data_IF_175458304898
#
_entry.id   IF_175458304898
#
_cell.length_a   1.000
_cell.length_b   1.000
_cell.length_c   1.000
_cell.angle_alpha   90.00
_cell.angle_beta   90.00
_cell.angle_gamma   90.00
#
_symmetry.space_group_name_H-M   'P 1'
#
loop_
_entity.id
_entity.type
_entity.pdbx_description
1 polymer ?
#
# COMPACT_ATOMS: atom_id res chain seq x y z
N UNK A 1 21.48 -56.08 -36.60
CA UNK A 1 21.19 -54.66 -37.23
C UNK A 1 21.06 -53.68 -35.91
N UNK A 2 21.98 -52.70 -35.65
CA UNK A 2 23.44 -52.79 -35.71
C UNK A 2 24.08 -52.02 -34.12
N UNK A 3 25.47 -53.26 -34.08
CA UNK A 3 26.54 -52.65 -34.19
C UNK A 3 27.04 -51.27 -33.34
N UNK A 4 27.26 -51.53 -31.76
CA UNK A 4 29.01 -52.02 -31.39
C UNK A 4 29.59 -51.11 -32.00
N UNK A 5 30.86 -50.21 -31.10
CA UNK A 5 32.08 -50.10 -31.27
C UNK A 5 32.04 -48.52 -30.21
N UNK A 6 32.79 -48.32 -28.84
CA UNK A 6 34.26 -49.18 -28.44
C UNK A 6 35.29 -47.82 -28.42
N UNK A 7 35.41 -47.82 -27.58
CA UNK A 7 36.93 -47.57 -27.32
C UNK A 7 37.26 -46.91 -25.63
N UNK A 8 37.59 -47.81 -24.76
CA UNK A 8 38.48 -47.56 -23.56
C UNK A 8 39.96 -47.22 -23.71
N UNK A 9 40.16 -46.86 -22.32
CA UNK A 9 41.75 -46.37 -21.82
C UNK A 9 42.68 -45.02 -22.62
N UNK A 10 43.04 -44.39 -22.17
CA UNK A 10 44.54 -44.21 -22.08
C UNK A 10 44.79 -43.56 -20.52
N UNK A 11 45.01 -43.74 -19.41
CA UNK A 11 46.38 -43.40 -18.97
C UNK A 11 46.23 -42.50 -17.84
N UNK A 12 46.28 -43.07 -16.70
CA UNK A 12 47.27 -42.01 -15.47
C UNK A 12 48.34 -41.28 -16.00
N UNK A 13 48.41 -39.66 -15.73
CA UNK A 13 49.46 -39.20 -15.08
C UNK A 13 49.13 -38.37 -13.52
N UNK A 14 50.03 -38.84 -12.84
CA UNK A 14 50.64 -38.56 -11.88
C UNK A 14 51.39 -36.87 -12.08
N UNK A 15 51.29 -36.01 -11.31
CA UNK A 15 52.11 -35.21 -10.82
C UNK A 15 51.18 -34.33 -9.39
N UNK A 16 51.97 -33.70 -8.55
CA UNK A 16 51.71 -32.84 -7.60
C UNK A 16 51.82 -31.34 -7.85
N UNK A 17 50.70 -30.06 -7.45
CA UNK A 17 51.16 -29.18 -7.27
C UNK A 17 50.95 -28.79 -5.87
N UNK A 18 51.16 -28.81 -4.87
CA UNK A 18 50.72 -28.18 -3.49
C UNK A 18 51.21 -26.59 -3.75
N UNK A 19 50.21 -25.69 -3.56
CA UNK A 19 50.53 -24.17 -3.62
C UNK A 19 49.67 -23.55 -2.47
N UNK A 20 50.48 -23.27 -1.04
CA UNK A 20 50.14 -22.67 -0.34
C UNK A 20 49.10 -21.95 -0.19
N UNK A 21 47.80 -22.32 0.49
CA UNK A 21 47.18 -21.37 0.97
C UNK A 21 47.33 -20.34 2.44
N UNK A 22 48.39 -19.03 2.22
CA UNK A 22 48.31 -18.43 3.49
C UNK A 22 47.11 -17.89 4.20
N UNK A 23 47.25 -18.30 5.32
CA UNK A 23 46.17 -17.80 6.05
C UNK A 23 45.21 -16.32 6.02
N UNK A 24 43.67 -16.89 6.11
CA UNK A 24 42.68 -15.52 5.84
C UNK A 24 42.58 -15.61 7.66
N UNK A 25 43.14 -14.29 8.06
CA UNK A 25 42.70 -13.74 9.26
C UNK A 25 41.26 -13.73 9.69
N UNK A 26 41.15 -14.84 10.39
CA UNK A 26 39.74 -14.71 10.89
C UNK A 26 39.53 -13.25 11.57
N UNK A 27 38.49 -12.49 10.71
CA UNK A 27 38.36 -11.04 12.02
C UNK A 27 37.09 -11.43 13.00
N UNK A 28 37.79 -11.82 14.25
CA UNK A 28 37.27 -12.08 15.18
C UNK A 28 35.89 -10.64 15.37
N UNK A 29 35.01 -11.05 14.89
CA UNK A 29 33.77 -9.85 14.91
C UNK A 29 32.79 -10.14 16.19
N UNK A 30 33.98 -9.27 16.71
CA UNK A 30 33.09 -8.89 18.58
C UNK A 30 31.53 -8.39 18.65
N UNK A 31 31.22 -9.62 18.88
CA UNK A 31 29.69 -9.75 18.94
C UNK A 31 29.03 -8.94 20.16
N UNK A 32 29.10 -7.45 20.00
CA UNK A 32 28.77 -6.95 21.48
C UNK A 32 27.34 -6.96 21.43
N UNK A 33 26.92 -8.07 22.31
CA UNK A 33 25.38 -7.79 22.88
C UNK A 33 25.15 -6.97 23.47
N UNK A 34 24.29 -5.77 22.58
CA UNK A 34 23.86 -5.63 22.89
C UNK A 34 22.34 -6.02 23.68
N UNK A 35 22.30 -5.73 24.69
CA UNK A 35 21.37 -5.96 25.87
C UNK A 35 19.71 -5.21 25.72
N UNK A 36 19.39 -5.49 24.91
CA UNK A 36 17.97 -4.73 24.88
C UNK A 36 17.16 -4.91 26.48
N UNK A 37 17.68 -3.57 27.32
CA UNK A 37 17.16 -3.51 28.46
C UNK A 37 16.71 -2.30 28.01
N UNK A 38 15.10 -2.01 28.18
CA UNK A 38 14.77 -0.63 28.66
C UNK A 38 13.06 -0.01 27.66
N UNK A 39 12.50 -0.97 28.07
CA UNK A 39 11.21 -0.73 27.40
C UNK A 39 10.47 0.48 28.61
N UNK A 40 11.49 1.59 28.16
CA UNK A 40 11.05 2.74 29.01
C UNK A 40 9.92 4.07 27.94
N UNK A 41 8.95 3.58 27.08
CA UNK A 41 8.76 4.30 26.12
C UNK A 41 7.79 5.27 27.23
N UNK A 42 8.04 6.75 27.35
CA UNK A 42 7.18 7.91 27.40
C UNK A 42 5.42 7.65 27.08
N UNK A 43 4.65 7.86 27.50
CA UNK A 43 3.11 7.86 27.23
C UNK A 43 3.17 9.39 26.57
N UNK A 44 3.67 9.77 26.31
CA UNK A 44 4.21 10.85 25.14
C UNK A 44 3.91 10.65 23.81
N UNK A 45 3.82 11.67 22.87
CA UNK A 45 3.88 11.44 21.59
C UNK A 45 5.16 11.22 21.03
N UNK A 46 6.25 11.03 21.27
CA UNK A 46 7.36 10.88 21.00
C UNK A 46 7.55 9.13 21.28
N UNK A 47 6.71 8.49 22.66
CA UNK A 47 6.28 7.07 22.53
C UNK A 47 5.40 6.80 21.39
N UNK A 48 4.89 7.43 21.01
CA UNK A 48 3.64 6.70 19.95
C UNK A 48 4.28 7.02 18.50
N UNK A 49 5.09 8.30 18.14
CA UNK A 49 5.58 8.04 17.06
C UNK A 49 6.69 7.32 17.04
N UNK A 50 7.85 6.69 18.25
CA UNK A 50 8.48 5.93 18.39
C UNK A 50 8.07 3.72 18.05
N UNK A 51 6.46 4.05 18.79
CA UNK A 51 5.90 3.00 18.26
C UNK A 51 5.29 2.81 16.51
N UNK A 52 5.41 3.53 15.82
CA UNK A 52 4.74 4.06 15.05
C UNK A 52 5.88 3.57 13.42
N UNK A 53 7.06 4.08 14.19
CA UNK A 53 8.66 3.66 13.70
C UNK A 53 9.08 2.33 13.85
N UNK A 54 8.37 1.79 14.90
CA UNK A 54 9.01 0.54 14.98
C UNK A 54 8.06 -0.78 14.53
N UNK A 55 6.90 -0.30 14.10
CA UNK A 55 6.10 -1.19 13.28
C UNK A 55 5.38 -0.75 12.68
N UNK A 56 5.59 -0.21 11.27
CA UNK A 56 5.32 0.80 10.61
C UNK A 56 4.14 0.06 9.51
N UNK A 57 4.07 -1.19 9.38
CA UNK A 57 2.78 -1.90 8.79
C UNK A 57 1.82 -2.24 9.77
N UNK A 58 1.98 -2.70 10.98
CA UNK A 58 0.97 -2.17 12.07
C UNK A 58 0.29 -0.97 11.68
N UNK A 59 1.02 0.24 12.16
CA UNK A 59 0.98 1.49 12.09
C UNK A 59 -0.24 1.50 11.05
N UNK A 60 0.20 1.51 10.07
CA UNK A 60 -0.38 1.61 8.96
C UNK A 60 -1.79 0.82 8.40
N UNK A 61 -1.97 -0.30 8.91
CA UNK A 61 -3.23 -1.52 9.22
C UNK A 61 -4.33 -0.69 10.45
N UNK A 62 -3.58 -0.59 11.62
CA UNK A 62 -4.62 0.25 12.09
C UNK A 62 -5.03 1.85 12.16
N UNK A 63 -3.79 2.50 11.65
CA UNK A 63 -4.65 3.72 11.51
C UNK A 63 -5.28 3.96 10.36
N UNK A 64 -5.25 3.02 9.27
CA UNK A 64 -6.48 2.60 7.65
C UNK A 64 -8.20 2.65 9.02
N UNK A 65 -7.83 1.37 9.51
CA UNK A 65 -8.60 0.88 10.25
C UNK A 65 -9.73 1.24 10.71
N UNK A 66 -9.03 2.57 12.12
CA UNK A 66 -9.60 3.35 12.73
C UNK A 66 -10.09 5.04 12.07
N UNK A 67 -9.24 5.09 11.27
CA UNK A 67 -9.52 6.61 10.30
C UNK A 67 -10.78 6.79 9.10
N UNK A 68 -11.13 5.04 8.97
CA UNK A 68 -11.86 4.79 7.91
C UNK A 68 -13.59 4.68 8.55
N UNK A 69 -13.48 3.81 9.99
CA UNK A 69 -14.35 3.82 10.98
C UNK A 69 -14.79 5.12 11.51
N UNK A 70 -13.81 5.93 12.03
CA UNK A 70 -13.99 7.39 11.96
C UNK A 70 -14.67 8.04 11.30
N UNK A 71 -14.38 8.32 10.02
CA UNK A 71 -14.82 9.06 8.74
C UNK A 71 -15.67 9.11 8.70
N UNK A 72 -16.75 7.61 8.73
CA UNK A 72 -18.39 7.03 8.62
C UNK A 72 -18.81 7.62 9.52
N UNK A 73 -18.63 7.28 11.05
CA UNK A 73 -19.22 7.76 11.99
C UNK A 73 -19.41 9.24 12.22
N UNK A 74 -18.26 10.29 11.83
CA UNK A 74 -18.48 11.89 11.84
C UNK A 74 -19.67 11.78 11.02
N UNK A 75 -19.41 11.36 9.55
CA UNK A 75 -20.68 11.87 8.73
C UNK A 75 -22.26 11.48 9.12
N UNK A 76 -21.97 10.27 9.48
CA UNK A 76 -23.26 9.86 9.59
C UNK A 76 -24.25 10.68 10.78
N UNK A 77 -22.93 11.06 12.28
CA UNK A 77 -23.47 12.02 13.19
C UNK A 77 -23.35 13.63 12.61
N UNK A 78 -22.37 13.98 11.73
CA UNK A 78 -22.76 15.57 11.85
C UNK A 78 -22.91 15.77 10.31
N UNK A 79 -22.63 14.68 9.55
CA UNK A 79 -23.41 15.36 7.95
C UNK A 79 -24.73 15.07 8.22
N UNK A 80 -25.04 13.74 7.92
CA UNK A 80 -26.33 13.58 7.83
C UNK A 80 -27.52 13.16 8.80
N UNK A 81 -26.74 13.50 10.15
CA UNK A 81 -27.57 13.63 11.26
C UNK A 81 -28.31 12.93 11.71
N UNK A 82 -27.90 11.30 11.59
CA UNK A 82 -29.14 10.26 12.09
C UNK A 82 -29.40 10.24 13.69
N UNK A 83 -30.19 9.69 13.95
CA UNK A 83 -30.77 9.51 14.83
C UNK A 83 -29.79 8.17 15.79
N UNK A 84 -29.95 7.14 14.98
CA UNK A 84 -29.22 5.96 15.10
C UNK A 84 -27.81 5.59 14.07
N UNK A 85 -26.89 5.26 14.92
CA UNK A 85 -25.72 4.64 14.39
C UNK A 85 -26.20 3.43 13.31
N UNK A 86 -25.59 3.28 11.86
CA UNK A 86 -25.87 2.40 11.25
C UNK A 86 -24.15 1.62 11.27
N UNK A 87 -24.36 0.54 11.98
CA UNK A 87 -23.24 -0.44 12.56
C UNK A 87 -22.81 -1.60 11.65
N UNK A 88 -24.09 -1.65 10.18
CA UNK A 88 -23.35 -2.28 9.14
C UNK A 88 -22.47 -1.72 8.18
N UNK A 89 -22.96 -0.26 7.90
CA UNK A 89 -22.44 0.34 6.98
C UNK A 89 -20.79 0.65 7.78
N UNK A 90 -20.83 1.32 9.07
CA UNK A 90 -19.43 1.34 9.68
C UNK A 90 -18.13 -0.27 9.70
N UNK A 91 -19.47 -1.42 9.83
CA UNK A 91 -18.61 -2.75 9.63
C UNK A 91 -17.81 -2.63 7.87
N UNK A 92 -18.37 -2.50 7.16
CA UNK A 92 -18.01 -2.11 5.93
C UNK A 92 -16.89 -1.05 5.48
N UNK A 93 -17.14 -0.10 6.30
CA UNK A 93 -15.72 0.90 6.53
C UNK A 93 -14.10 0.37 7.45
N UNK A 94 -14.68 -0.25 8.27
CA UNK A 94 -14.01 -1.13 9.00
C UNK A 94 -13.01 -2.27 8.21
N UNK A 95 -13.61 -3.39 7.57
CA UNK A 95 -13.05 -4.01 6.74
C UNK A 95 -12.50 -3.49 5.35
N UNK A 96 -13.27 -2.23 4.56
CA UNK A 96 -12.77 -1.92 3.39
C UNK A 96 -11.30 -1.69 4.43
N UNK A 97 -10.97 -0.34 5.07
CA UNK A 97 -10.07 0.21 5.88
C UNK A 97 -8.52 -0.42 6.23
N UNK A 98 -9.28 -1.66 6.88
CA UNK A 98 -8.17 -2.95 7.36
C UNK A 98 -7.41 -3.68 6.19
N UNK A 99 -8.73 -3.96 5.62
CA UNK A 99 -7.99 -5.19 4.52
C UNK A 99 -7.42 -4.57 3.52
N UNK A 100 -8.01 -3.54 2.49
CA UNK A 100 -7.80 -2.69 1.69
C UNK A 100 -6.95 -2.00 1.65
N UNK A 101 -6.88 -0.46 2.30
CA UNK A 101 -6.26 0.76 2.25
C UNK A 101 -5.08 0.02 3.64
N UNK A 102 -5.47 -0.71 4.61
CA UNK A 102 -4.28 -1.53 5.91
C UNK A 102 -3.18 -2.09 5.17
N UNK A 103 -3.81 -3.18 4.38
CA UNK A 103 -2.96 -4.28 3.95
C UNK A 103 -2.77 -4.41 2.41
N UNK A 104 -3.32 -4.24 1.75
CA UNK A 104 -3.79 -4.51 0.11
C UNK A 104 -2.39 -3.30 -0.25
N UNK A 105 -3.18 -2.32 -0.29
CA UNK A 105 -2.20 -0.58 -0.26
C UNK A 105 -1.12 -0.90 0.24
N UNK A 106 -0.48 -1.42 1.25
CA UNK A 106 0.86 -1.38 1.66
C UNK A 106 2.16 -2.43 1.03
N UNK A 107 1.11 -3.22 0.46
CA UNK A 107 1.90 -4.31 -0.56
C UNK A 107 2.00 -3.33 -1.55
N UNK A 108 0.85 -2.88 -2.48
CA UNK A 108 0.72 -2.06 -3.74
C UNK A 108 1.87 -0.96 -3.56
N UNK A 109 1.66 0.24 -2.55
CA UNK A 109 2.42 1.69 -2.63
C UNK A 109 3.33 1.53 -1.31
N UNK A 110 3.73 0.95 -0.77
CA UNK A 110 4.69 0.37 -0.03
C UNK A 110 6.14 -0.44 -0.91
N UNK A 111 5.53 -1.25 -0.96
CA UNK A 111 6.35 -2.48 -1.33
C UNK A 111 6.95 -2.50 -2.96
N UNK A 112 5.55 -2.74 -3.33
CA UNK A 112 5.28 -2.56 -4.85
C UNK A 112 5.91 -1.21 -6.20
N UNK A 113 5.92 0.02 -4.98
CA UNK A 113 5.63 1.39 -6.16
C UNK A 113 7.31 1.10 -5.89
N UNK A 114 7.79 1.37 -4.54
CA UNK A 114 8.96 1.75 -4.45
C UNK A 114 10.45 0.57 -5.07
N UNK A 115 9.80 -0.98 -5.51
CA UNK A 115 10.57 -1.83 -6.98
C UNK A 115 10.47 -0.96 -8.05
N UNK A 116 9.04 -0.58 -8.58
CA UNK A 116 8.44 0.04 -9.71
C UNK A 116 9.14 1.28 -10.18
N UNK A 117 9.52 2.09 -9.20
CA UNK A 117 9.85 3.72 -9.39
C UNK A 117 10.86 4.23 -8.29
N UNK A 118 12.14 3.20 -8.36
CA UNK A 118 13.35 3.72 -7.27
C UNK A 118 13.20 4.88 -6.88
N UNK A 119 13.53 5.66 -8.27
CA UNK A 119 14.02 6.73 -8.71
C UNK A 119 12.91 7.66 -7.41
N UNK A 120 12.08 7.60 -6.92
CA UNK A 120 11.13 8.68 -6.35
C UNK A 120 11.60 9.24 -4.88
N UNK A 121 12.53 8.10 -4.22
CA UNK A 121 12.92 8.57 -3.02
C UNK A 121 13.92 9.87 -3.48
N UNK A 122 14.92 9.48 -4.17
CA UNK A 122 15.66 10.73 -4.54
C UNK A 122 14.71 12.07 -5.50
N UNK A 123 13.92 11.29 -5.68
CA UNK A 123 12.96 12.70 -6.76
C UNK A 123 12.16 13.36 -5.34
N UNK A 124 11.99 13.05 -4.61
CA UNK A 124 10.77 13.85 -2.96
C UNK A 124 11.83 14.70 -2.21
N UNK A 125 13.33 14.38 -2.22
CA UNK A 125 14.35 14.80 -1.66
C UNK A 125 14.76 16.19 -1.96
N UNK A 126 14.56 16.25 -3.54
CA UNK A 126 14.92 17.47 -3.84
C UNK A 126 14.65 18.69 -4.04
N UNK A 127 14.55 20.00 -3.93
CA UNK A 127 14.18 21.26 -3.99
C UNK A 127 13.21 21.53 -5.29
N UNK A 128 12.63 21.83 -5.35
CA UNK A 128 11.32 22.05 -6.26
C UNK A 128 11.92 22.61 -7.48
N UNK A 129 12.90 23.08 -7.67
CA UNK A 129 13.78 23.75 -9.12
C UNK A 129 14.54 22.82 -9.66
N UNK A 130 15.38 21.70 -8.80
CA UNK A 130 15.50 20.59 -9.18
C UNK A 130 14.79 19.05 -9.69
N UNK A 131 13.17 18.94 -9.05
CA UNK A 131 12.36 17.78 -9.26
C UNK A 131 12.47 18.52 -10.91
N UNK A 132 11.88 20.09 -11.57
CA UNK A 132 11.44 20.16 -12.62
C UNK A 132 12.51 19.43 -13.76
N UNK A 133 14.00 19.36 -13.15
CA UNK A 133 15.19 19.57 -14.08
C UNK A 133 15.27 17.83 -14.07
N UNK A 134 14.93 17.15 -13.07
CA UNK A 134 14.79 15.74 -12.83
C UNK A 134 14.14 14.80 -13.60
N UNK A 135 13.81 14.62 -15.05
CA UNK A 135 13.57 13.60 -16.32
C UNK A 135 13.28 12.26 -15.84
N UNK A 136 13.68 11.57 -15.06
CA UNK A 136 13.93 10.35 -14.11
C UNK A 136 12.79 10.60 -13.38
N UNK A 137 12.97 11.16 -12.78
CA UNK A 137 11.65 11.22 -11.73
C UNK A 137 10.69 11.91 -11.80
N UNK A 138 10.37 12.61 -12.55
CA UNK A 138 9.40 13.14 -13.52
C UNK A 138 8.32 11.82 -14.23
N UNK A 139 9.74 11.16 -14.52
CA UNK A 139 8.86 9.75 -15.39
C UNK A 139 8.10 8.88 -14.47
N UNK A 140 8.86 8.74 -13.38
CA UNK A 140 8.55 8.00 -12.26
C UNK A 140 7.31 8.46 -11.47
N UNK A 141 7.41 9.83 -11.33
CA UNK A 141 5.86 10.20 -10.70
C UNK A 141 4.77 10.18 -11.46
N UNK A 142 4.75 10.75 -12.96
CA UNK A 142 3.91 10.32 -13.90
C UNK A 142 3.65 8.73 -14.29
N UNK A 143 4.53 8.33 -13.90
CA UNK A 143 4.09 6.70 -13.90
C UNK A 143 3.29 6.11 -12.96
N UNK A 144 3.99 6.03 -11.00
CA UNK A 144 2.88 6.02 -10.91
C UNK A 144 1.72 6.43 -10.42
N UNK A 145 1.35 7.86 -10.86
CA UNK A 145 0.26 8.55 -10.84
C UNK A 145 -0.95 7.81 -12.12
N UNK A 146 0.20 7.18 -13.51
CA UNK A 146 -0.75 6.19 -14.95
C UNK A 146 -0.88 5.66 -13.93
N UNK A 147 0.02 4.27 -13.63
CA UNK A 147 -0.58 3.06 -12.76
C UNK A 147 -1.67 3.31 -11.86
N UNK A 148 -1.91 4.16 -11.06
CA UNK A 148 -2.45 4.31 -10.41
C UNK A 148 -4.30 4.84 -10.81
N UNK A 149 -4.70 5.48 -11.88
CA UNK A 149 -5.49 5.86 -12.13
C UNK A 149 -5.88 5.47 -13.55
N UNK A 150 -5.43 4.62 -14.00
CA UNK A 150 -5.28 3.56 -15.13
C UNK A 150 -5.60 2.30 -15.02
N UNK A 151 -5.19 1.77 -13.67
CA UNK A 151 -5.10 0.72 -13.33
C UNK A 151 -5.32 0.17 -12.15
N UNK A 152 -4.94 1.03 -11.25
CA UNK A 152 -5.23 0.37 -9.26
C UNK A 152 -6.38 0.93 -9.20
N UNK A 153 -6.82 2.08 -9.40
CA UNK A 153 -7.68 2.57 -8.69
C UNK A 153 -9.46 1.60 -9.99
N UNK A 154 -9.23 2.01 -11.05
CA UNK A 154 -10.19 1.52 -11.60
C UNK A 154 -10.85 -0.20 -11.56
N UNK A 155 -9.36 -0.96 -11.53
CA UNK A 155 -9.98 -2.40 -11.72
C UNK A 155 -9.31 -3.11 -10.12
N UNK A 156 -8.93 -1.75 -9.25
CA UNK A 156 -8.36 -2.60 -8.02
C UNK A 156 -9.61 -2.55 -6.77
N UNK A 157 -9.61 -1.20 -6.59
CA UNK A 157 -9.93 -0.23 -5.89
C UNK A 157 -11.78 -0.64 -6.05
N UNK A 158 -12.28 -0.02 -6.82
CA UNK A 158 -13.71 0.06 -7.20
C UNK A 158 -13.92 -1.35 -7.13
N UNK A 159 -13.70 -2.47 -7.71
CA UNK A 159 -14.38 -3.60 -7.68
C UNK A 159 -14.36 -3.82 -6.28
N UNK A 160 -13.19 -3.95 -5.47
CA UNK A 160 -13.20 -4.56 -4.42
C UNK A 160 -13.78 -3.46 -3.26
N UNK A 161 -14.23 -2.04 -3.10
CA UNK A 161 -14.74 -1.34 -2.38
C UNK A 161 -16.49 -1.97 -2.97
N UNK A 162 -17.29 -2.17 -4.01
CA UNK A 162 -18.15 -2.67 -4.57
C UNK A 162 -18.35 -3.96 -3.81
N UNK A 163 -17.28 -4.83 -3.55
CA UNK A 163 -17.14 -6.31 -3.07
C UNK A 163 -17.92 -6.14 -1.44
N UNK A 164 -16.90 -5.73 -0.53
CA UNK A 164 -16.98 -5.17 0.22
C UNK A 164 -18.30 -4.46 0.73
N UNK A 165 -19.22 -3.77 0.04
CA UNK A 165 -20.30 -3.11 0.09
C UNK A 165 -21.30 -4.04 0.13
N UNK A 166 -21.45 -5.01 -0.90
CA UNK A 166 -22.37 -5.68 -0.86
C UNK A 166 -22.38 -7.08 -0.42
N UNK A 167 -21.49 -7.35 0.40
CA UNK A 167 -21.07 -8.63 1.56
C UNK A 167 -21.46 -7.63 3.00
N UNK A 168 -21.60 -6.52 2.77
CA UNK A 168 -22.38 -6.12 4.35
C UNK A 168 -23.42 -5.88 4.25
N UNK A 169 -24.17 -5.17 3.22
CA UNK A 169 -25.51 -5.00 2.62
C UNK A 169 -26.81 -6.28 3.13
N UNK A 170 -27.74 -5.95 3.78
CA UNK A 170 -28.38 -6.84 4.32
C UNK A 170 -29.94 -7.04 3.29
N UNK A 171 -29.76 -5.95 2.52
CA UNK A 171 -30.84 -6.66 1.13
C UNK A 171 -30.64 -7.27 0.46
N UNK A 172 -31.34 -8.58 0.56
CA UNK A 172 -31.12 -9.36 -0.77
C UNK A 172 -31.86 -9.14 -2.13
N UNK A 173 -31.50 -8.35 -2.90
CA UNK A 173 -31.68 -7.61 -3.98
C UNK A 173 -31.66 -8.90 -5.05
N UNK A 174 -31.67 -10.09 -4.60
CA UNK A 174 -31.29 -11.06 -5.51
C UNK A 174 -30.32 -11.36 -6.55
N UNK A 175 -30.09 -12.41 -6.69
CA UNK A 175 -28.73 -13.12 -7.42
C UNK A 175 -27.42 -12.94 -6.62
N UNK A 176 -26.36 -13.39 -7.09
CA UNK A 176 -24.94 -12.99 -6.54
C UNK A 176 -24.75 -12.11 -6.11
N UNK A 177 -23.98 -11.90 -4.91
CA UNK A 177 -23.99 -10.50 -4.10
C UNK A 177 -22.33 -10.02 -5.03
N UNK A 178 -21.64 -11.13 -5.63
CA UNK A 178 -20.54 -10.60 -6.41
C UNK A 178 -20.83 -10.09 -7.91
N UNK A 179 -22.04 -10.55 -8.28
CA UNK A 179 -22.73 -10.03 -9.38
C UNK A 179 -23.24 -8.71 -9.55
N UNK A 180 -24.19 -8.38 -8.13
CA UNK A 180 -24.15 -6.95 -8.07
C UNK A 180 -23.48 -6.41 -7.84
N UNK A 181 -22.37 -6.43 -6.90
CA UNK A 181 -21.37 -5.67 -7.31
C UNK A 181 -20.39 -5.44 -8.27
N UNK A 182 -19.99 -6.19 -9.25
CA UNK A 182 -19.87 -5.99 -10.89
C UNK A 182 -20.75 -4.94 -11.28
N UNK A 183 -21.90 -5.28 -11.18
CA UNK A 183 -22.44 -4.26 -11.74
C UNK A 183 -23.02 -2.79 -11.74
N UNK A 184 -22.57 -2.82 -10.42
CA UNK A 184 -22.34 -1.35 -9.68
C UNK A 184 -21.13 -0.90 -10.38
N UNK A 185 -20.02 -1.49 -9.98
CA UNK A 185 -18.81 -0.93 -10.51
C UNK A 185 -18.69 -0.63 -11.99
N UNK A 186 -19.63 -1.37 -13.09
CA UNK A 186 -19.54 -1.57 -14.19
C UNK A 186 -20.34 0.08 -14.77
N UNK A 187 -21.61 -0.15 -13.76
CA UNK A 187 -22.69 1.49 -13.77
C UNK A 187 -21.85 2.49 -13.40
N UNK A 188 -21.09 2.29 -12.92
CA UNK A 188 -20.42 3.61 -12.06
C UNK A 188 -19.02 3.79 -12.44
N UNK A 189 -18.65 2.66 -13.32
CA UNK A 189 -17.17 3.26 -13.89
C UNK A 189 -16.59 4.55 -14.32
N UNK A 190 -17.30 5.68 -14.91
CA UNK A 190 -16.83 6.42 -15.63
C UNK A 190 -16.88 7.76 -14.21
N UNK A 191 -18.21 7.85 -13.83
CA UNK A 191 -18.47 8.87 -13.14
C UNK A 191 -17.84 8.52 -11.66
N UNK A 192 -16.99 7.38 -11.14
CA UNK A 192 -16.45 6.88 -9.88
C UNK A 192 -14.64 7.33 -10.65
N UNK A 193 -14.81 7.07 -11.58
CA UNK A 193 -13.14 7.02 -11.90
C UNK A 193 -12.98 8.59 -12.08
N UNK A 194 -13.79 9.37 -12.39
CA UNK A 194 -13.95 10.27 -12.88
C UNK A 194 -13.78 11.76 -11.61
N UNK A 195 -14.76 10.80 -10.54
CA UNK A 195 -14.74 11.65 -9.25
C UNK A 195 -13.33 11.61 -8.42
N UNK A 196 -12.87 10.27 -8.96
CA UNK A 196 -11.70 9.52 -8.28
C UNK A 196 -10.21 10.37 -8.88
N UNK A 197 -9.75 10.81 -10.19
CA UNK A 197 -9.41 11.80 -11.06
C UNK A 197 -9.50 13.40 -10.61
N UNK A 198 -10.58 13.73 -10.42
CA UNK A 198 -11.30 14.83 -10.10
C UNK A 198 -10.46 15.47 -8.34
N UNK A 199 -10.60 14.22 -7.61
CA UNK A 199 -10.00 14.12 -5.98
C UNK A 199 -8.28 13.89 -5.95
N UNK A 200 -8.04 13.01 -6.22
CA UNK A 200 -6.91 12.38 -5.85
C UNK A 200 -5.51 12.77 -7.15
N UNK A 201 -5.94 13.28 -8.27
CA UNK A 201 -4.85 13.82 -9.16
C UNK A 201 -4.44 15.30 -8.46
N UNK A 202 -5.16 15.96 -8.40
CA UNK A 202 -4.39 17.34 -7.73
C UNK A 202 -3.14 17.13 -6.35
N UNK A 203 -4.18 16.10 -5.51
CA UNK A 203 -3.39 15.29 -3.93
C UNK A 203 -2.77 15.04 -4.08
N UNK A 204 -2.39 13.86 -5.28
CA UNK A 204 -1.13 12.93 -5.43
C UNK A 204 0.11 14.04 -6.03
N UNK A 205 0.03 15.03 -7.01
CA UNK A 205 0.66 15.69 -7.13
C UNK A 205 1.74 16.91 -6.15
N UNK A 206 0.61 17.20 -4.87
CA UNK A 206 1.10 17.50 -3.45
C UNK A 206 1.88 16.61 -2.84
N UNK A 207 1.08 15.64 -2.73
CA UNK A 207 1.44 14.58 -1.86
C UNK A 207 3.36 13.31 -2.77
N UNK A 208 3.03 13.90 -3.99
CA UNK A 208 4.85 13.18 -4.51
C UNK A 208 5.47 14.35 -4.29
N UNK A 209 4.94 15.88 -4.33
CA UNK A 209 6.14 16.95 -4.02
C UNK A 209 6.81 17.32 -3.07
N UNK A 210 6.10 16.81 -2.28
CA UNK A 210 6.77 16.70 -0.67
C UNK A 210 7.73 15.89 -0.06
N UNK A 211 8.22 16.68 0.72
CA UNK A 211 9.40 15.33 0.98
C UNK A 211 8.94 14.28 1.61
N UNK A 212 9.84 12.64 1.66
CA UNK A 212 9.06 11.58 1.92
C UNK A 212 8.45 11.43 2.91
N UNK A 213 9.32 11.82 4.03
CA UNK A 213 8.54 11.92 5.51
C UNK A 213 6.88 12.42 6.05
N UNK A 214 7.07 13.54 4.95
CA UNK A 214 5.16 14.41 4.91
C UNK A 214 4.71 13.37 3.94
N UNK A 215 4.89 12.64 3.11
CA UNK A 215 3.79 11.82 2.02
C UNK A 215 2.58 11.04 2.81
N UNK A 216 3.43 10.64 3.79
CA UNK A 216 2.29 9.56 4.37
C UNK A 216 1.57 10.20 5.79
N UNK A 217 2.17 11.35 6.35
CA UNK A 217 1.49 12.13 7.23
C UNK A 217 0.02 13.07 6.14
N UNK A 218 0.59 13.33 5.02
CA UNK A 218 -0.63 14.22 4.23
C UNK A 218 -1.44 12.98 3.99
N UNK A 219 -1.00 12.17 3.06
CA UNK A 219 -1.73 10.77 2.31
C UNK A 219 -2.74 10.68 3.34
N UNK A 220 -2.30 10.13 4.74
CA UNK A 220 -3.39 9.84 5.69
C UNK A 220 -5.06 10.84 5.72
N UNK A 221 -4.22 12.30 5.82
CA UNK A 221 -5.24 13.15 5.86
C UNK A 221 -5.90 13.32 4.29
N UNK A 222 -5.11 13.43 3.92
CA UNK A 222 -6.31 13.98 2.39
C UNK A 222 -7.06 12.48 2.50
N UNK A 223 -6.79 10.81 2.76
CA UNK A 223 -7.13 9.79 2.56
C UNK A 223 -8.85 9.93 3.50
N UNK A 224 -8.52 10.54 4.73
CA UNK A 224 -9.67 10.71 5.89
C UNK A 224 -10.48 12.10 5.19
N UNK A 225 -10.63 12.90 4.50
CA UNK A 225 -11.41 13.59 3.96
C UNK A 225 -11.91 12.69 2.13
N UNK A 226 -11.48 12.04 1.89
CA UNK A 226 -11.51 11.17 0.95
C UNK A 226 -12.81 9.92 1.17
N UNK A 227 -12.63 9.65 2.64
CA UNK A 227 -13.33 8.29 3.22
C UNK A 227 -14.84 8.91 3.94
N UNK A 228 -14.82 10.31 3.88
CA UNK A 228 -16.17 10.87 4.33
C UNK A 228 -17.07 11.24 3.02
N UNK A 229 -15.93 11.87 2.29
CA UNK A 229 -16.79 11.92 0.72
C UNK A 229 -17.27 10.41 0.40
N UNK A 230 -16.93 9.49 0.17
CA UNK A 230 -17.09 7.50 -0.07
C UNK A 230 -18.48 7.92 1.23
N UNK A 231 -18.30 8.02 2.09
CA UNK A 231 -19.62 7.45 3.24
C UNK A 231 -20.66 8.82 2.78
N UNK A 232 -20.27 9.34 2.22
CA UNK A 232 -21.50 10.69 1.97
C UNK A 232 -22.33 10.23 0.69
N UNK A 233 -21.16 9.67 -0.44
CA UNK A 233 -22.05 9.81 -1.42
C UNK A 233 -22.16 7.89 -1.78
N UNK A 234 -21.72 7.31 -0.89
CA UNK A 234 -21.87 5.60 -1.25
C UNK A 234 -22.48 4.91 0.05
N UNK A 235 -22.35 5.77 0.73
CA UNK A 235 -22.42 5.22 2.88
C UNK A 235 -24.33 4.67 2.19
N UNK A 236 -25.12 5.30 1.75
CA UNK A 236 -26.18 5.06 1.73
C UNK A 236 -26.87 3.84 0.56
N UNK A 237 -27.45 2.72 0.77
CA UNK A 237 -28.26 2.02 -0.50
C UNK A 237 -29.20 3.14 -0.95
N UNK A 238 -29.06 3.53 -2.23
CA UNK A 238 -29.92 4.16 -3.10
C UNK A 238 -31.38 3.64 -2.94
N UNK A 239 -32.40 4.12 -1.96
CA UNK A 239 -33.72 3.92 -1.72
C UNK A 239 -34.54 3.53 -3.64
#
# INVERSE_FOLDING_TARGET
MFASKGWGALRRISTPVARAIQPVKRFTTTTTHVTKTGLGMSAGFGGVLGLLQAYPFAAQVSIATVKTSIADLLVQKQVEKKDSIDWHRNLAFILFGGAYLGIFQWVVYVRGFQRLFPEMNKFCSQSLGDKLRNKAGLKSLFGQIALDFVFIQPFLYFPVFYGFKTFVDEEDKGGSRWMNAFQNWKNNFFVDNLGMCGFWLPMDLIIYSVPVYLRLPINHAISFIWCCVLSIFRGDDEE
#
